data_IF_301874867329
#
_entry.id   IF_301874867329
#
_cell.length_a   1.000
_cell.length_b   1.000
_cell.length_c   1.000
_cell.angle_alpha   90.00
_cell.angle_beta   90.00
_cell.angle_gamma   90.00
#
_symmetry.space_group_name_H-M   'P 1'
#
loop_
_entity.id
_entity.type
_entity.pdbx_description
1 polymer ?
#
# COMPACT_ATOMS: atom_id res chain seq x y z
N UNK A 1 -47.97 26.82 -19.23
CA UNK A 1 -47.09 27.85 -19.68
C UNK A 1 -45.93 26.98 -19.70
N UNK A 2 -45.02 26.05 -20.51
CA UNK A 2 -44.20 25.37 -21.12
C UNK A 2 -43.52 26.70 -21.33
N UNK A 3 -41.96 26.17 -21.36
CA UNK A 3 -40.88 27.02 -21.88
C UNK A 3 -39.75 25.89 -21.81
N UNK A 4 -39.42 25.20 -23.05
CA UNK A 4 -38.81 24.34 -23.22
C UNK A 4 -38.15 24.70 -24.25
N UNK A 5 -36.95 25.18 -24.07
CA UNK A 5 -35.78 25.01 -25.19
C UNK A 5 -33.65 24.36 -24.95
N UNK A 6 -33.12 24.06 -25.83
CA UNK A 6 -32.93 22.86 -26.71
C UNK A 6 -31.92 22.36 -26.31
N UNK A 7 -31.71 20.65 -26.19
CA UNK A 7 -30.64 20.33 -26.45
C UNK A 7 -30.20 20.19 -27.84
N UNK A 8 -28.27 20.56 -28.12
CA UNK A 8 -27.80 20.27 -28.85
C UNK A 8 -26.97 18.55 -28.83
N UNK A 9 -26.73 17.99 -29.81
CA UNK A 9 -25.99 17.06 -29.83
C UNK A 9 -24.92 17.53 -30.80
N UNK A 10 -23.88 16.38 -30.38
CA UNK A 10 -22.56 16.54 -31.04
C UNK A 10 -22.15 14.52 -31.30
N UNK A 11 -22.31 14.24 -32.69
CA UNK A 11 -21.76 12.88 -32.82
C UNK A 11 -20.43 12.83 -33.43
N UNK A 12 -19.74 11.69 -33.49
CA UNK A 12 -18.32 11.72 -33.61
C UNK A 12 -17.64 11.71 -35.41
N UNK A 13 -16.22 12.30 -35.10
CA UNK A 13 -15.44 12.11 -36.12
C UNK A 13 -14.59 11.06 -36.29
N UNK A 14 -15.05 9.80 -37.22
CA UNK A 14 -13.83 9.18 -37.18
C UNK A 14 -12.52 9.09 -38.50
N UNK A 15 -11.16 9.47 -37.46
CA UNK A 15 -10.15 8.97 -38.38
C UNK A 15 -8.98 7.91 -37.41
N UNK A 16 -8.41 7.27 -37.76
CA UNK A 16 -8.08 6.39 -39.11
C UNK A 16 -6.81 6.60 -38.65
N UNK A 17 -5.64 5.44 -38.70
CA UNK A 17 -4.49 4.95 -38.80
C UNK A 17 -3.64 4.01 -37.39
N UNK A 18 -3.74 2.65 -38.73
CA UNK A 18 -3.30 1.41 -38.68
C UNK A 18 -2.14 1.84 -38.57
N UNK A 19 -0.78 1.00 -38.18
CA UNK A 19 0.77 1.32 -38.17
C UNK A 19 1.64 0.50 -37.63
N UNK A 20 1.48 -1.22 -38.03
CA UNK A 20 2.55 -2.16 -37.94
C UNK A 20 3.62 -1.67 -38.35
N UNK A 21 4.63 -2.21 -37.28
CA UNK A 21 6.35 -1.74 -37.77
C UNK A 21 7.03 -2.58 -36.33
N UNK A 22 7.05 -4.22 -37.16
CA UNK A 22 8.24 -4.56 -36.80
C UNK A 22 9.30 -4.62 -36.89
N UNK A 23 10.22 -4.62 -36.53
CA UNK A 23 11.84 -4.51 -36.72
C UNK A 23 13.01 -5.03 -36.09
N UNK A 24 13.44 -6.41 -36.36
CA UNK A 24 14.68 -6.70 -35.72
C UNK A 24 15.55 -6.67 -36.66
N UNK A 25 16.92 -6.87 -35.67
CA UNK A 25 18.45 -6.88 -36.21
C UNK A 25 18.96 -5.58 -36.34
N UNK A 26 21.00 -5.57 -35.94
CA UNK A 26 21.23 -6.84 -36.38
C UNK A 26 23.27 -6.07 -35.53
N UNK A 27 23.54 -7.19 -35.72
CA UNK A 27 24.96 -7.10 -34.79
C UNK A 27 25.91 -6.78 -35.95
N UNK A 28 27.21 -6.24 -35.52
CA UNK A 28 28.04 -6.26 -36.44
C UNK A 28 29.10 -4.39 -37.05
N UNK A 29 29.61 -4.14 -36.36
CA UNK A 29 30.90 -3.02 -37.29
C UNK A 29 31.97 -3.22 -36.68
N UNK A 30 32.71 -4.04 -36.80
CA UNK A 30 33.97 -4.48 -36.38
C UNK A 30 34.49 -2.67 -37.39
N UNK A 31 35.28 -1.97 -36.53
CA UNK A 31 36.13 -0.69 -36.55
C UNK A 31 37.55 -1.11 -36.50
N UNK A 32 38.94 -1.51 -37.15
CA UNK A 32 40.01 -1.29 -36.80
C UNK A 32 40.52 -0.18 -37.29
N UNK A 33 40.92 0.31 -36.14
CA UNK A 33 41.77 1.90 -36.14
C UNK A 33 42.87 1.92 -35.26
N UNK A 34 43.72 1.87 -36.40
CA UNK A 34 45.33 2.26 -35.71
C UNK A 34 45.73 3.51 -35.29
N UNK A 35 46.74 3.58 -34.40
CA UNK A 35 46.99 5.03 -33.74
C UNK A 35 47.09 5.57 -32.76
N UNK A 36 48.63 5.28 -32.09
CA UNK A 36 49.51 5.57 -32.00
C UNK A 36 49.15 6.89 -30.48
N UNK A 37 49.97 6.15 -29.38
CA UNK A 37 50.25 8.25 -28.45
C UNK A 37 50.27 7.39 -26.89
N UNK A 38 51.85 7.20 -26.23
CA UNK A 38 51.94 7.55 -25.04
C UNK A 38 51.57 8.31 -24.08
N UNK A 39 50.79 7.47 -22.94
CA UNK A 39 50.56 8.54 -21.59
C UNK A 39 49.94 8.15 -20.49
N UNK A 40 50.20 8.14 -19.01
CA UNK A 40 50.56 7.46 -18.24
C UNK A 40 49.54 7.01 -17.75
N UNK A 41 49.61 5.71 -16.57
CA UNK A 41 48.46 4.28 -16.39
C UNK A 41 47.97 5.07 -15.62
N UNK A 42 46.32 5.25 -15.76
CA UNK A 42 45.73 4.89 -14.45
C UNK A 42 44.89 3.74 -14.57
N UNK A 43 44.91 3.21 -12.92
CA UNK A 43 44.57 1.81 -12.68
C UNK A 43 43.01 1.53 -12.97
N UNK A 44 42.31 0.52 -13.83
CA UNK A 44 41.15 0.80 -14.10
C UNK A 44 40.33 0.69 -12.97
N UNK A 45 39.20 2.11 -13.06
CA UNK A 45 38.57 2.05 -12.24
C UNK A 45 37.36 0.67 -12.26
N UNK A 46 37.56 -0.11 -11.01
CA UNK A 46 37.16 -1.41 -10.89
C UNK A 46 34.97 -0.88 -10.62
N UNK A 47 35.00 -1.35 -11.78
CA UNK A 47 33.40 -1.65 -11.79
C UNK A 47 32.88 -2.30 -10.45
N UNK A 48 32.21 -1.53 -9.40
CA UNK A 48 31.28 -2.52 -8.32
C UNK A 48 30.59 -2.80 -9.01
N UNK A 49 30.40 -3.88 -9.36
CA UNK A 49 29.13 -4.93 -9.61
C UNK A 49 28.53 -4.57 -7.98
N UNK A 50 27.69 -4.04 -7.65
CA UNK A 50 26.81 -4.27 -6.50
C UNK A 50 26.57 -5.89 -6.50
N UNK A 51 26.60 -6.17 -5.53
CA UNK A 51 25.86 -8.00 -5.40
C UNK A 51 24.17 -7.34 -5.70
N UNK A 52 23.46 -8.17 -6.48
CA UNK A 52 22.23 -7.79 -6.37
C UNK A 52 21.48 -8.63 -5.20
N UNK A 53 20.88 -7.52 -4.63
CA UNK A 53 20.08 -7.17 -3.70
C UNK A 53 19.20 -8.96 -3.32
N UNK A 54 19.26 -9.65 -1.96
CA UNK A 54 17.97 -10.51 -1.93
C UNK A 54 16.35 -10.14 -2.06
N UNK A 55 16.00 -10.68 -2.82
CA UNK A 55 14.16 -10.02 -2.92
C UNK A 55 13.48 -10.18 -1.48
N UNK A 56 13.12 -9.23 -0.92
CA UNK A 56 12.42 -9.09 0.03
C UNK A 56 11.66 -10.11 -0.10
N UNK A 57 11.39 -10.89 1.50
CA UNK A 57 10.40 -12.15 1.61
C UNK A 57 8.79 -11.61 1.41
N UNK A 58 7.81 -12.28 1.07
CA UNK A 58 6.82 -12.09 0.76
C UNK A 58 5.97 -11.95 2.59
N UNK A 59 5.29 -10.64 2.41
CA UNK A 59 4.31 -10.06 3.36
C UNK A 59 3.40 -11.09 3.40
N UNK A 60 3.14 -12.06 4.70
CA UNK A 60 2.16 -12.94 4.93
C UNK A 60 1.18 -12.80 6.06
N UNK A 61 1.33 -11.87 7.11
CA UNK A 61 0.69 -11.42 8.06
C UNK A 61 0.65 -9.91 8.15
N UNK A 62 -0.27 -9.25 9.04
CA UNK A 62 -0.49 -7.50 9.61
C UNK A 62 -1.03 -7.84 10.69
N UNK A 63 -0.58 -6.71 11.35
CA UNK A 63 -1.46 -6.24 12.79
C UNK A 63 -2.59 -5.24 12.23
N UNK A 64 -3.79 -5.95 12.53
CA UNK A 64 -5.07 -4.83 12.58
C UNK A 64 -5.94 -4.49 13.59
N UNK A 65 -6.62 -3.47 13.80
CA UNK A 65 -7.27 -2.91 14.55
C UNK A 65 -8.71 -3.07 13.57
N UNK A 66 -9.60 -4.28 14.05
CA UNK A 66 -10.83 -4.41 13.45
C UNK A 66 -12.19 -3.09 13.81
N UNK A 67 -12.24 -2.96 12.78
CA UNK A 67 -13.54 -1.99 12.81
C UNK A 67 -14.62 -1.97 12.40
N UNK A 68 -15.10 -3.05 11.94
CA UNK A 68 -15.92 -3.64 11.04
C UNK A 68 -17.06 -3.95 12.05
N UNK A 69 -17.07 -4.62 13.07
CA UNK A 69 -17.80 -4.82 14.16
C UNK A 69 -18.68 -4.14 14.38
N UNK A 70 -18.74 -2.78 14.38
CA UNK A 70 -20.02 -1.80 14.21
C UNK A 70 -20.52 -1.79 13.61
N UNK A 71 -22.09 -2.11 14.16
CA UNK A 71 -23.19 -1.90 12.84
C UNK A 71 -23.85 -0.92 12.07
N UNK A 72 -23.74 0.47 12.74
CA UNK A 72 -23.81 1.56 12.00
C UNK A 72 -22.86 1.93 10.91
N UNK A 73 -21.83 1.77 11.92
CA UNK A 73 -20.37 1.98 10.35
C UNK A 73 -21.11 0.87 9.41
N UNK A 74 -21.09 -0.31 9.21
CA UNK A 74 -21.36 -1.48 8.08
C UNK A 74 -22.28 -1.08 7.15
N UNK A 75 -23.11 -0.42 8.06
CA UNK A 75 -24.82 0.15 7.02
C UNK A 75 -24.55 1.44 6.66
N UNK A 76 -23.52 2.66 6.92
CA UNK A 76 -23.23 3.28 6.71
C UNK A 76 -22.25 3.36 5.50
N UNK A 77 -21.40 2.39 5.19
CA UNK A 77 -20.57 1.79 4.25
C UNK A 77 -21.13 0.98 3.03
N UNK A 78 -22.18 0.03 3.71
CA UNK A 78 -22.95 -0.43 2.49
C UNK A 78 -23.56 0.41 1.59
N UNK A 79 -24.00 1.46 2.69
CA UNK A 79 -25.23 2.63 1.44
C UNK A 79 -24.16 3.26 0.89
N UNK A 80 -22.86 3.07 1.22
CA UNK A 80 -21.99 4.32 0.08
C UNK A 80 -21.73 3.51 -1.15
N UNK A 81 -20.92 2.02 -0.74
CA UNK A 81 -21.05 1.16 -1.78
C UNK A 81 -21.83 1.38 -2.81
N UNK A 82 -23.19 0.57 -2.25
CA UNK A 82 -24.19 0.41 -3.19
C UNK A 82 -24.25 2.09 -3.96
N UNK A 83 -24.27 3.09 -3.48
CA UNK A 83 -24.67 4.30 -4.09
C UNK A 83 -23.41 4.26 -5.31
N UNK A 84 -22.55 4.16 -4.72
CA UNK A 84 -21.17 4.03 -5.80
C UNK A 84 -21.25 3.36 -7.20
N UNK A 85 -21.80 1.97 -6.83
CA UNK A 85 -22.65 1.11 -8.03
C UNK A 85 -23.58 1.52 -8.47
N UNK A 86 -24.39 1.71 -7.83
CA UNK A 86 -25.32 2.29 -9.06
C UNK A 86 -25.35 4.11 -9.54
N UNK A 87 -24.25 4.18 -9.65
CA UNK A 87 -24.11 5.63 -9.88
C UNK A 87 -24.30 5.33 -11.60
N UNK A 88 -24.75 6.76 -12.17
CA UNK A 88 -25.10 6.62 -13.94
C UNK A 88 -24.44 8.11 -13.90
N UNK A 89 -23.22 7.95 -15.59
CA UNK A 89 -22.59 6.81 -15.80
C UNK A 89 -22.15 5.97 -14.95
N UNK A 90 -22.03 4.57 -14.83
CA UNK A 90 -21.10 4.02 -13.94
C UNK A 90 -19.59 4.37 -14.31
N UNK A 91 -18.92 4.07 -13.13
CA UNK A 91 -18.07 4.15 -12.66
C UNK A 91 -16.71 3.10 -13.15
N UNK A 92 -16.10 3.68 -14.31
CA UNK A 92 -15.39 2.36 -15.13
C UNK A 92 -14.48 1.99 -14.29
N UNK A 93 -14.53 0.33 -14.41
CA UNK A 93 -13.50 -0.58 -13.57
C UNK A 93 -14.26 -0.62 -11.73
N UNK A 94 -15.15 -0.02 -11.32
CA UNK A 94 -15.63 -0.43 -10.46
C UNK A 94 -17.03 -1.28 -10.54
N UNK A 95 -16.62 -2.26 -9.71
CA UNK A 95 -17.67 -3.81 -9.64
C UNK A 95 -17.31 -4.02 -8.07
N UNK A 96 -18.40 -5.27 -7.79
CA UNK A 96 -18.72 -5.34 -6.29
C UNK A 96 -17.24 -6.61 -5.78
N UNK A 97 -16.26 -6.72 -6.76
CA UNK A 97 -15.22 -8.27 -6.76
C UNK A 97 -14.06 -7.11 -5.81
N UNK A 98 -14.31 -5.39 -6.45
CA UNK A 98 -12.86 -4.71 -5.75
C UNK A 98 -13.81 -4.15 -4.84
N UNK A 99 -14.36 -4.06 -3.73
CA UNK A 99 -15.17 -3.58 -2.30
C UNK A 99 -14.98 -4.30 -1.69
N UNK A 100 -14.69 -3.78 -0.50
CA UNK A 100 -13.88 -4.67 0.77
C UNK A 100 -15.19 -4.51 1.42
N UNK A 101 -15.42 -5.87 1.70
CA UNK A 101 -17.44 -6.01 2.78
C UNK A 101 -16.81 -5.09 3.92
N UNK A 102 -17.72 -4.65 4.17
CA UNK A 102 -17.87 -3.67 5.13
C UNK A 102 -17.56 -4.38 6.71
N UNK A 103 -17.48 -5.73 7.30
CA UNK A 103 -17.41 -6.72 7.96
C UNK A 103 -15.73 -6.49 8.45
N UNK A 104 -14.94 -6.70 7.14
CA UNK A 104 -13.70 -6.99 6.79
C UNK A 104 -12.71 -5.42 7.35
N UNK A 105 -13.50 -4.12 7.50
CA UNK A 105 -12.97 -2.79 7.69
C UNK A 105 -11.76 -2.97 9.09
N UNK A 106 -10.62 -2.51 8.91
CA UNK A 106 -9.57 -2.39 9.76
C UNK A 106 -8.56 -1.51 9.16
N UNK A 107 -7.95 -1.03 10.16
CA UNK A 107 -6.76 -0.11 10.57
C UNK A 107 -5.90 -1.14 10.28
N UNK A 108 -4.68 -1.14 9.21
CA UNK A 108 -3.34 -1.61 9.81
C UNK A 108 -2.26 -1.04 9.75
N UNK A 109 -1.92 -1.59 10.58
CA UNK A 109 -1.09 -1.25 11.90
C UNK A 109 0.58 -1.37 11.32
N UNK A 110 0.54 -2.55 10.71
CA UNK A 110 1.87 -2.84 10.75
C UNK A 110 2.07 -4.33 10.12
N UNK A 111 2.76 -4.15 9.08
CA UNK A 111 2.97 -6.10 7.76
C UNK A 111 4.33 -6.17 8.30
N UNK A 112 4.05 -8.33 8.60
CA UNK A 112 5.06 -8.84 8.65
C UNK A 112 5.18 -9.98 7.53
N UNK A 113 6.64 -10.43 7.82
CA UNK A 113 6.43 -12.34 7.02
C UNK A 113 7.29 -12.75 8.15
N UNK A 114 6.52 -13.43 8.44
CA UNK A 114 6.08 -15.07 9.26
C UNK A 114 6.67 -15.77 8.68
N UNK A 115 7.68 -16.86 9.04
CA UNK A 115 8.15 -18.22 9.12
C UNK A 115 7.00 -19.17 9.40
N UNK A 116 6.37 -19.62 8.64
CA UNK A 116 5.44 -21.13 8.88
C UNK A 116 5.65 -21.87 9.72
N UNK A 117 6.97 -21.52 9.44
CA UNK A 117 7.63 -23.40 11.06
C UNK A 117 9.00 -22.62 11.28
N UNK A 118 9.49 -22.78 12.78
CA UNK A 118 10.64 -22.53 13.68
C UNK A 118 11.94 -23.62 12.47
N UNK A 119 12.79 -22.74 11.64
CA UNK A 119 13.71 -23.60 11.24
C UNK A 119 14.54 -24.58 12.39
N UNK A 120 14.46 -25.52 12.52
CA UNK A 120 15.82 -26.38 13.08
C UNK A 120 17.03 -25.69 13.22
N UNK A 121 17.64 -25.65 13.58
CA UNK A 121 19.09 -25.34 13.45
C UNK A 121 19.69 -24.24 13.10
N UNK A 122 21.29 -23.46 13.30
CA UNK A 122 22.25 -23.18 12.77
C UNK A 122 21.91 -21.75 11.90
N UNK A 123 21.74 -20.38 12.44
CA UNK A 123 22.21 -19.33 12.39
C UNK A 123 21.76 -18.21 12.70
N UNK A 124 21.83 -17.89 13.83
CA UNK A 124 21.64 -16.73 15.38
C UNK A 124 20.41 -15.34 14.67
N UNK A 125 19.60 -16.23 12.98
CA UNK A 125 18.84 -15.13 13.21
C UNK A 125 17.32 -14.93 13.99
N UNK A 126 16.54 -13.90 14.28
CA UNK A 126 15.54 -13.97 15.18
C UNK A 126 14.18 -14.69 14.34
N UNK A 127 13.87 -15.48 14.96
CA UNK A 127 12.73 -16.36 14.81
C UNK A 127 10.93 -15.82 14.51
N UNK A 128 11.07 -15.51 13.31
CA UNK A 128 9.83 -14.79 12.90
C UNK A 128 8.66 -15.50 12.80
N UNK A 129 8.30 -16.16 14.04
CA UNK A 129 6.95 -16.64 14.36
C UNK A 129 5.56 -15.99 14.83
N UNK A 130 4.86 -17.02 14.86
CA UNK A 130 3.08 -16.29 14.94
C UNK A 130 3.35 -16.38 16.46
N UNK A 131 3.72 -17.34 17.24
CA UNK A 131 3.72 -17.38 18.59
C UNK A 131 4.74 -16.76 19.40
N UNK A 132 5.88 -16.00 18.74
CA UNK A 132 6.44 -14.67 18.86
C UNK A 132 5.46 -13.29 18.55
N UNK A 133 4.91 -13.06 17.56
CA UNK A 133 4.39 -12.37 17.76
C UNK A 133 3.01 -11.71 18.02
N UNK A 134 2.65 -12.83 18.73
CA UNK A 134 1.45 -12.92 19.73
C UNK A 134 2.03 -12.87 21.10
N UNK A 135 3.43 -13.09 21.79
CA UNK A 135 3.95 -13.25 22.81
C UNK A 135 3.99 -11.34 22.86
N UNK A 136 4.36 -10.78 21.94
CA UNK A 136 4.58 -8.99 21.96
C UNK A 136 2.99 -8.80 21.95
N UNK A 137 2.01 -9.03 21.38
CA UNK A 137 0.96 -8.50 21.71
C UNK A 137 0.16 -8.50 23.21
N UNK A 138 0.81 -9.47 23.79
CA UNK A 138 0.07 -10.00 25.22
C UNK A 138 1.35 -8.54 25.94
N UNK A 139 2.60 -8.75 25.27
CA UNK A 139 2.93 -8.19 26.47
C UNK A 139 2.58 -5.83 26.29
N UNK A 140 2.31 -6.25 25.03
CA UNK A 140 1.80 -4.77 24.80
C UNK A 140 0.37 -4.26 25.07
N UNK A 141 -0.47 -5.10 25.58
CA UNK A 141 -1.91 -4.91 25.90
C UNK A 141 -1.79 -3.98 27.45
N UNK A 142 -1.05 -3.92 28.29
CA UNK A 142 -1.17 -3.54 29.42
C UNK A 142 -0.05 -1.52 29.08
N UNK A 143 0.72 -1.87 28.18
CA UNK A 143 0.79 -0.66 27.55
C UNK A 143 0.56 0.11 27.21
N UNK A 144 -0.44 -0.61 26.20
CA UNK A 144 -1.75 0.13 25.60
C UNK A 144 -2.52 1.14 26.16
N UNK A 145 -2.78 -0.04 27.51
CA UNK A 145 -4.11 0.31 28.40
C UNK A 145 -3.39 1.56 29.12
N UNK A 146 -2.09 1.57 29.69
CA UNK A 146 -1.63 2.72 30.01
C UNK A 146 -1.27 4.14 29.28
N UNK A 147 -1.13 3.76 27.71
CA UNK A 147 -1.10 5.07 26.65
C UNK A 147 -2.43 5.63 26.86
N UNK A 148 -3.73 4.97 26.71
CA UNK A 148 -4.54 5.54 26.67
C UNK A 148 -5.72 5.93 27.89
N UNK A 149 -4.75 5.77 29.00
CA UNK A 149 -5.46 6.17 30.17
C UNK A 149 -6.49 5.44 31.09
N UNK A 150 -6.37 4.18 30.15
CA UNK A 150 -7.88 3.27 30.62
C UNK A 150 -8.87 3.45 29.96
N UNK A 151 -8.36 4.29 29.12
CA UNK A 151 -9.82 5.05 28.20
C UNK A 151 -9.93 4.00 26.66
N UNK A 152 -11.40 3.89 26.34
CA UNK A 152 -11.37 3.23 25.17
C UNK A 152 -10.33 4.07 23.86
N UNK A 153 -9.97 3.32 23.07
CA UNK A 153 -9.30 4.37 21.63
C UNK A 153 -10.50 4.71 20.81
N UNK A 154 -11.41 5.98 20.43
CA UNK A 154 -12.01 6.18 19.69
C UNK A 154 -11.43 7.09 18.46
N UNK A 155 -11.58 6.46 17.51
CA UNK A 155 -11.37 6.77 15.84
C UNK A 155 -12.25 7.41 15.29
N UNK A 156 -12.34 8.58 14.96
CA UNK A 156 -13.47 9.36 14.28
C UNK A 156 -13.04 8.89 12.58
N UNK A 157 -14.09 8.88 11.64
CA UNK A 157 -13.70 8.52 10.49
C UNK A 157 -14.78 9.67 9.17
N UNK A 158 -13.68 10.54 9.39
CA UNK A 158 -13.98 11.99 8.59
C UNK A 158 -13.02 12.29 7.55
N UNK A 159 -12.34 11.40 7.43
CA UNK A 159 -11.77 11.54 5.94
C UNK A 159 -11.60 11.14 5.02
N UNK A 160 -11.61 10.85 3.84
CA UNK A 160 -11.73 9.73 2.79
C UNK A 160 -10.59 10.40 1.50
N UNK A 161 -10.27 9.41 0.95
CA UNK A 161 -9.03 9.97 -0.16
C UNK A 161 -8.31 8.64 -0.45
N UNK A 162 -7.77 8.59 -1.61
CA UNK A 162 -6.54 7.64 -2.50
C UNK A 162 -5.88 7.62 -1.68
N UNK A 163 -5.41 6.12 -1.75
CA UNK A 163 -3.63 5.86 -1.75
C UNK A 163 -2.96 6.57 -2.81
N UNK A 164 -1.78 7.49 -2.39
CA UNK A 164 -1.09 7.84 -3.22
C UNK A 164 -0.46 6.93 -4.63
N UNK A 165 -0.69 7.12 -5.75
CA UNK A 165 -0.63 6.49 -6.93
C UNK A 165 0.65 6.07 -6.94
N UNK A 166 1.20 5.32 -7.95
CA UNK A 166 2.54 5.06 -7.96
C UNK A 166 2.75 5.76 -9.17
N UNK A 167 3.99 6.26 -9.18
CA UNK A 167 5.20 7.07 -9.49
C UNK A 167 4.36 8.55 -10.17
N UNK A 168 2.85 8.61 -8.75
CA UNK A 168 2.25 9.90 -8.96
C UNK A 168 1.35 9.86 -10.20
N UNK A 169 1.27 8.52 -10.94
CA UNK A 169 0.01 8.50 -12.40
C UNK A 169 -1.01 8.19 -11.45
N UNK A 170 -2.31 9.10 -11.52
CA UNK A 170 -3.49 9.25 -10.83
C UNK A 170 -4.27 8.33 -11.38
N UNK A 171 -4.00 7.28 -12.59
CA UNK A 171 -4.47 6.01 -13.10
C UNK A 171 -4.16 4.70 -12.42
N UNK A 172 -2.67 5.25 -11.51
CA UNK A 172 -2.64 3.76 -10.88
C UNK A 172 -3.04 4.26 -9.49
N UNK A 173 -4.11 4.46 -9.13
CA UNK A 173 -4.50 4.90 -7.80
C UNK A 173 -5.31 4.17 -7.29
N UNK A 174 -5.11 3.18 -7.03
CA UNK A 174 -5.60 1.74 -6.72
C UNK A 174 -6.52 1.02 -4.93
N UNK A 175 -6.57 2.49 -4.32
CA UNK A 175 -6.76 1.80 -3.29
C UNK A 175 -7.84 3.21 -2.59
N UNK A 176 -8.88 3.17 -2.25
CA UNK A 176 -9.33 3.93 -1.31
C UNK A 176 -9.39 4.30 0.32
N UNK A 177 -9.09 5.15 1.10
CA UNK A 177 -9.68 5.00 2.46
C UNK A 177 -10.49 5.89 3.12
N UNK A 178 -11.06 5.71 3.97
CA UNK A 178 -11.59 6.48 4.93
C UNK A 178 -10.37 6.66 6.22
N UNK A 179 -10.60 7.11 7.45
CA UNK A 179 -9.90 7.38 8.51
C UNK A 179 -9.89 9.02 9.07
N UNK A 180 -9.55 8.90 10.41
CA UNK A 180 -9.49 10.43 11.14
C UNK A 180 -8.37 11.50 10.55
N UNK A 181 -9.08 12.57 10.04
CA UNK A 181 -8.54 14.03 9.65
C UNK A 181 -7.27 14.26 10.38
N UNK A 182 -6.23 14.05 9.41
CA UNK A 182 -4.42 14.07 10.02
C UNK A 182 -4.37 15.14 11.19
N UNK A 183 -4.74 16.43 11.67
CA UNK A 183 -4.49 17.17 12.71
C UNK A 183 -5.67 16.84 13.49
N UNK A 184 -6.28 15.47 13.33
CA UNK A 184 -7.41 15.46 14.75
C UNK A 184 -6.74 15.07 15.86
N UNK A 185 -7.60 15.28 17.07
CA UNK A 185 -7.23 14.16 18.29
C UNK A 185 -7.47 13.13 18.26
N UNK A 186 -8.51 12.54 17.22
CA UNK A 186 -8.36 10.87 17.01
C UNK A 186 -7.22 10.30 15.92
N UNK A 187 -6.68 10.95 15.65
CA UNK A 187 -5.84 10.76 14.76
C UNK A 187 -4.13 10.98 15.34
N UNK A 188 -4.00 11.49 16.06
CA UNK A 188 -2.93 11.44 17.33
C UNK A 188 -3.38 10.32 18.08
N UNK A 189 -4.09 9.99 18.52
CA UNK A 189 -4.22 8.99 19.65
C UNK A 189 -3.90 7.67 19.09
N UNK A 190 -4.94 7.50 17.64
CA UNK A 190 -4.58 6.23 17.03
C UNK A 190 -3.00 6.11 16.81
N UNK A 191 -2.69 7.34 16.07
CA UNK A 191 -0.86 7.34 15.97
C UNK A 191 -0.07 6.84 16.78
N UNK A 192 -0.32 7.62 17.85
CA UNK A 192 0.48 6.99 19.36
C UNK A 192 0.43 5.58 19.84
N UNK A 193 -0.80 5.18 18.86
CA UNK A 193 -1.04 3.24 19.80
C UNK A 193 -0.25 2.82 18.67
N UNK A 194 -0.51 3.20 17.73
CA UNK A 194 0.47 2.62 16.43
C UNK A 194 1.55 2.50 16.18
N UNK A 195 2.36 3.93 16.92
CA UNK A 195 3.78 3.63 17.11
C UNK A 195 4.07 2.38 17.78
N UNK A 196 3.56 2.98 19.08
CA UNK A 196 3.92 2.06 20.25
C UNK A 196 4.00 0.98 19.97
N UNK A 197 3.00 -0.13 19.12
CA UNK A 197 2.89 -1.55 18.45
C UNK A 197 4.08 -1.27 17.27
N UNK A 198 4.32 -1.02 16.28
CA UNK A 198 4.99 -0.83 15.57
C UNK A 198 6.15 -0.96 15.90
N UNK A 199 6.77 0.02 16.93
CA UNK A 199 7.83 -0.23 17.43
C UNK A 199 8.79 -1.39 18.00
N UNK A 200 7.24 -1.80 18.59
CA UNK A 200 7.19 -3.18 19.88
C UNK A 200 7.83 -3.85 18.80
N UNK A 201 7.04 -4.49 17.62
CA UNK A 201 7.08 -5.78 16.95
C UNK A 201 8.09 -5.31 16.04
N UNK A 202 8.78 -3.97 15.90
CA UNK A 202 10.44 -3.90 14.97
C UNK A 202 11.93 -4.10 16.28
N UNK A 203 11.27 -4.08 17.58
CA UNK A 203 12.22 -4.04 18.33
C UNK A 203 12.64 -5.58 18.66
N UNK A 204 11.38 -6.28 18.07
CA UNK A 204 10.96 -8.29 17.99
C UNK A 204 12.00 -8.71 17.00
N UNK A 205 12.07 -7.74 15.99
CA UNK A 205 12.77 -8.00 14.51
C UNK A 205 11.46 -8.62 13.36
N UNK A 206 10.69 -8.72 14.16
CA UNK A 206 9.37 -9.11 13.62
C UNK A 206 8.52 -8.38 12.09
N UNK A 207 8.68 -7.08 12.08
CA UNK A 207 8.52 -6.15 10.96
C UNK A 207 9.44 -6.18 10.17
N UNK A 208 9.03 -6.05 8.74
CA UNK A 208 9.92 -5.15 7.55
C UNK A 208 9.60 -4.40 8.00
N UNK A 209 10.61 -2.98 7.66
CA UNK A 209 10.52 -1.30 8.23
C UNK A 209 9.95 -1.03 6.94
N UNK A 210 8.41 -0.37 6.98
CA UNK A 210 7.75 0.10 5.77
C UNK A 210 7.14 1.37 6.52
N UNK A 211 8.14 2.57 5.92
CA UNK A 211 7.76 3.91 6.58
C UNK A 211 6.42 4.19 5.87
N UNK A 212 5.34 3.51 5.68
CA UNK A 212 4.09 3.95 5.15
C UNK A 212 2.91 4.23 6.13
N UNK A 213 2.49 5.22 5.76
CA UNK A 213 0.95 6.29 6.72
C UNK A 213 0.28 4.94 7.57
N UNK A 214 -0.16 4.97 8.48
CA UNK A 214 -1.65 4.50 8.75
C UNK A 214 -2.63 4.61 8.16
N UNK A 215 -3.43 3.99 7.65
CA UNK A 215 -4.68 4.19 6.82
C UNK A 215 -5.60 2.76 7.33
N UNK A 216 -7.09 3.13 7.25
CA UNK A 216 -7.92 1.74 7.22
C UNK A 216 -8.29 2.21 5.88
N UNK A 217 -8.22 0.79 5.27
CA UNK A 217 -8.40 0.37 4.05
C UNK A 217 -9.83 0.17 3.90
N UNK A 218 -10.61 0.66 3.02
CA UNK A 218 -11.76 0.71 2.06
C UNK A 218 -11.61 0.43 0.59
N UNK A 219 -12.07 -0.25 0.32
CA UNK A 219 -11.93 -0.55 -1.48
C UNK A 219 -10.51 -1.00 -1.83
#
# INVERSE_FOLDING_TARGET
MESTLPVTAHAPNPSGGRGRGRGRGGRRGRGRGVQTGEGPEHPPSGSSSRPPRAPKPPLTHFIALPIGHHARLRETMQTFANGLLASTPPIPGLDRTIIVPPRRLHFTLGVMSLDKEAPATAGGTPQRTLEAAKRVLDELKPKIAQVLGQEKLRVKLDSMDIMKPERRDPERANVMWIGPSPDGESARRLKTVADLIAKAFADAGLVVDEKRPLKARCF
#
